data_IF_582532648440
#
_entry.id   IF_582532648440
#
_cell.length_a   1.000
_cell.length_b   1.000
_cell.length_c   1.000
_cell.angle_alpha   90.00
_cell.angle_beta   90.00
_cell.angle_gamma   90.00
#
_symmetry.space_group_name_H-M   'P 1'
#
loop_
_entity.id
_entity.type
_entity.pdbx_description
1 polymer ?
#
# COMPACT_ATOMS: atom_id res chain seq x y z
N UNK A 1 34.82 -28.07 15.19
CA UNK A 1 34.32 -27.64 14.24
C UNK A 1 33.40 -28.29 13.17
N UNK A 2 32.28 -27.95 13.47
CA UNK A 2 30.96 -28.52 12.73
C UNK A 2 31.00 -27.55 11.85
N UNK A 3 31.52 -28.61 10.20
CA UNK A 3 30.81 -28.06 9.06
C UNK A 3 29.33 -27.85 8.86
N UNK A 4 28.67 -26.68 8.63
CA UNK A 4 27.30 -26.65 8.56
C UNK A 4 26.94 -27.41 6.46
N UNK A 5 26.61 -28.42 6.65
CA UNK A 5 26.11 -28.81 5.58
C UNK A 5 24.96 -28.47 4.91
N UNK A 6 25.36 -27.39 4.07
CA UNK A 6 24.00 -26.84 2.75
C UNK A 6 22.70 -27.80 2.47
N UNK A 7 21.99 -28.81 2.56
CA UNK A 7 21.32 -29.46 1.58
C UNK A 7 20.60 -28.38 0.99
N UNK A 8 21.43 -28.54 -0.49
CA UNK A 8 20.35 -27.62 -1.38
C UNK A 8 19.07 -28.79 -1.75
N UNK A 9 17.80 -28.10 -1.27
CA UNK A 9 16.48 -28.30 -1.88
C UNK A 9 16.31 -28.17 -3.16
N UNK A 10 16.80 -29.61 -4.18
CA UNK A 10 16.57 -29.41 -5.58
C UNK A 10 15.03 -29.09 -5.98
N UNK A 11 14.29 -28.15 -5.56
CA UNK A 11 12.32 -28.37 -6.11
C UNK A 11 12.88 -28.54 -7.44
N UNK A 12 11.97 -29.54 -8.04
CA UNK A 12 12.11 -29.61 -9.81
C UNK A 12 10.72 -28.45 -10.37
N UNK A 13 11.87 -27.03 -10.81
CA UNK A 13 11.30 -26.41 -11.62
C UNK A 13 10.53 -26.76 -12.80
N UNK A 14 9.07 -26.97 -13.05
CA UNK A 14 8.40 -27.39 -13.54
C UNK A 14 8.27 -26.24 -15.00
N UNK A 15 8.71 -26.18 -15.58
CA UNK A 15 8.28 -24.60 -17.20
C UNK A 15 6.97 -24.80 -17.44
N UNK A 16 5.96 -24.17 -17.35
CA UNK A 16 4.63 -24.78 -18.34
C UNK A 16 4.63 -23.70 -18.78
N UNK A 17 3.86 -24.96 -20.08
CA UNK A 17 3.74 -24.03 -21.49
C UNK A 17 3.17 -22.77 -21.53
N UNK A 18 1.91 -22.31 -20.97
CA UNK A 18 1.21 -21.39 -20.75
C UNK A 18 0.56 -20.70 -19.23
N UNK A 19 0.47 -19.86 -19.02
CA UNK A 19 0.46 -19.19 -17.60
C UNK A 19 -1.18 -19.84 -17.55
N UNK A 20 -1.30 -20.92 -16.00
CA UNK A 20 -2.19 -21.74 -16.06
C UNK A 20 -3.18 -20.31 -15.26
N UNK A 21 -3.09 -18.96 -15.29
CA UNK A 21 -4.34 -18.17 -14.90
C UNK A 21 -3.28 -16.95 -15.45
N UNK A 22 -4.54 -16.49 -16.78
CA UNK A 22 -3.75 -15.09 -17.43
C UNK A 22 -4.85 -14.64 -17.58
N UNK A 23 -5.14 -13.03 -17.21
CA UNK A 23 -6.38 -11.94 -17.55
C UNK A 23 -6.49 -12.16 -19.20
N UNK A 24 -7.38 -11.83 -19.23
CA UNK A 24 -8.14 -11.55 -20.81
C UNK A 24 -7.52 -10.01 -20.72
N UNK A 25 -7.18 -10.23 -22.23
CA UNK A 25 -6.82 -8.39 -22.60
C UNK A 25 -5.36 -8.29 -21.80
N UNK A 26 -4.85 -8.81 -21.09
CA UNK A 26 -3.31 -8.28 -20.41
C UNK A 26 -2.52 -8.72 -21.32
N UNK A 27 -1.56 -7.65 -22.05
CA UNK A 27 -0.73 -7.32 -22.53
C UNK A 27 0.93 -7.50 -21.48
N UNK A 28 1.58 -8.75 -21.72
CA UNK A 28 2.76 -8.11 -20.37
C UNK A 28 4.07 -7.32 -21.52
N UNK A 29 4.15 -6.55 -20.41
CA UNK A 29 5.43 -5.87 -20.71
C UNK A 29 6.82 -6.78 -20.84
N UNK A 30 7.60 -6.20 -21.69
CA UNK A 30 9.19 -6.67 -21.32
C UNK A 30 10.00 -6.55 -20.39
N UNK A 31 10.33 -7.52 -19.64
CA UNK A 31 10.67 -7.64 -17.70
C UNK A 31 11.92 -6.46 -18.01
N UNK A 32 12.55 -5.67 -18.81
CA UNK A 32 13.80 -4.86 -18.91
C UNK A 32 12.70 -3.36 -18.73
N UNK A 33 11.50 -3.14 -19.31
CA UNK A 33 10.35 -2.50 -18.93
C UNK A 33 9.68 -1.90 -17.77
N UNK A 34 9.31 -3.29 -17.52
CA UNK A 34 8.69 -2.97 -16.12
C UNK A 34 8.81 -2.27 -14.95
N UNK A 35 10.18 -1.82 -14.41
CA UNK A 35 10.39 -1.36 -13.60
C UNK A 35 10.40 -0.07 -13.97
N UNK A 36 10.63 0.75 -15.16
CA UNK A 36 10.22 1.81 -15.69
C UNK A 36 9.19 2.55 -15.38
N UNK A 37 8.36 0.84 -16.18
CA UNK A 37 6.30 1.83 -16.09
C UNK A 37 6.00 1.68 -14.82
N UNK A 38 6.52 0.69 -13.77
CA UNK A 38 5.59 0.94 -12.36
C UNK A 38 6.18 1.77 -11.73
N UNK A 39 7.30 2.63 -11.72
CA UNK A 39 7.85 3.75 -11.20
C UNK A 39 7.02 5.18 -11.42
N UNK A 40 6.90 5.01 -12.94
CA UNK A 40 5.75 6.05 -13.48
C UNK A 40 4.63 6.24 -12.99
N UNK A 41 3.98 4.82 -13.23
CA UNK A 41 2.41 4.63 -13.01
C UNK A 41 1.85 4.75 -11.87
N UNK A 42 2.84 3.67 -10.84
CA UNK A 42 2.11 3.62 -9.54
C UNK A 42 1.97 4.34 -8.64
N UNK A 43 0.73 3.57 -7.69
CA UNK A 43 0.04 5.10 -6.82
C UNK A 43 -1.25 5.23 -7.09
N UNK A 44 -2.20 6.22 -6.59
CA UNK A 44 -3.60 6.84 -6.68
C UNK A 44 -3.26 7.84 -7.33
N UNK A 45 -1.89 8.84 -6.94
CA UNK A 45 -1.89 10.14 -7.65
C UNK A 45 -0.51 10.08 -8.66
N UNK A 46 -0.23 9.36 -9.73
CA UNK A 46 1.41 9.77 -10.07
C UNK A 46 1.38 10.92 -10.71
N UNK A 47 0.58 11.48 -10.96
CA UNK A 47 0.99 12.35 -12.13
C UNK A 47 1.01 13.70 -11.02
N UNK A 48 0.55 13.28 -9.73
CA UNK A 48 0.88 14.70 -8.64
C UNK A 48 1.73 13.60 -7.20
N UNK A 49 2.48 13.46 -7.44
CA UNK A 49 3.03 13.06 -6.41
C UNK A 49 3.84 14.25 -5.13
N UNK A 50 3.27 13.97 -3.64
CA UNK A 50 3.53 14.88 -2.43
C UNK A 50 5.36 14.32 -2.58
N UNK A 51 5.85 15.52 -1.28
CA UNK A 51 7.15 15.43 -0.93
C UNK A 51 7.96 13.73 -0.39
N UNK A 52 6.26 13.11 0.21
CA UNK A 52 7.02 11.57 0.94
C UNK A 52 6.99 10.59 -0.24
N UNK A 53 5.40 10.62 -1.07
CA UNK A 53 6.12 10.24 -2.30
C UNK A 53 7.49 10.12 -3.23
N UNK A 54 7.85 11.21 -3.74
CA UNK A 54 8.66 11.31 -4.12
C UNK A 54 10.20 11.00 -3.51
N UNK A 55 9.93 11.28 -2.82
CA UNK A 55 11.07 10.31 -1.88
C UNK A 55 10.95 8.88 -1.71
N UNK A 56 10.13 8.04 -1.40
CA UNK A 56 9.54 6.72 -1.66
C UNK A 56 10.44 6.24 -3.26
N UNK A 57 10.33 7.13 -4.27
CA UNK A 57 10.19 6.78 -5.70
C UNK A 57 12.20 7.05 -6.01
N UNK A 58 12.70 7.73 -5.02
CA UNK A 58 14.13 7.87 -5.47
C UNK A 58 14.50 6.83 -4.64
N UNK A 59 14.42 6.36 -3.65
CA UNK A 59 15.18 5.47 -2.59
C UNK A 59 15.10 4.05 -2.85
N UNK A 60 13.63 3.97 -3.85
CA UNK A 60 13.18 2.66 -4.59
C UNK A 60 14.57 2.49 -6.18
N UNK A 61 14.63 3.74 -6.88
CA UNK A 61 15.53 3.83 -8.33
C UNK A 61 16.91 3.81 -7.62
N UNK A 62 17.30 4.69 -6.38
CA UNK A 62 18.44 4.27 -5.98
C UNK A 62 18.62 2.84 -5.12
N UNK A 63 17.94 1.98 -4.84
CA UNK A 63 18.06 0.75 -4.32
C UNK A 63 18.58 0.99 -2.66
N UNK A 64 17.94 2.02 -2.09
CA UNK A 64 18.49 2.53 -0.60
C UNK A 64 17.57 2.31 0.64
N UNK A 65 16.01 1.78 -0.28
CA UNK A 65 15.25 2.11 0.52
C UNK A 65 15.22 0.93 1.81
N UNK A 66 14.70 1.43 3.29
CA UNK A 66 14.73 0.34 4.05
C UNK A 66 12.66 0.56 4.85
N UNK A 67 12.12 -0.70 5.28
CA UNK A 67 11.03 -1.06 6.04
C UNK A 67 11.81 0.24 6.97
N UNK A 68 10.71 1.08 7.68
CA UNK A 68 10.89 1.71 9.30
C UNK A 68 9.73 1.47 10.16
N UNK A 69 10.85 1.57 11.64
CA UNK A 69 10.13 1.09 12.61
C UNK A 69 9.29 1.65 12.97
N UNK A 70 9.09 3.29 12.70
CA UNK A 70 8.19 3.93 12.98
C UNK A 70 8.07 4.83 11.61
N UNK A 71 6.65 6.05 11.96
CA UNK A 71 5.84 6.74 11.15
C UNK A 71 7.48 8.21 11.56
N UNK A 72 7.64 8.29 12.76
CA UNK A 72 8.57 9.59 13.18
C UNK A 72 10.04 9.43 12.21
N UNK A 73 10.26 8.75 11.52
CA UNK A 73 11.42 8.35 10.92
C UNK A 73 11.15 8.97 9.52
N UNK A 74 10.21 9.56 9.14
CA UNK A 74 9.49 9.78 7.76
C UNK A 74 8.58 11.29 8.16
N UNK A 75 8.55 11.71 9.07
CA UNK A 75 8.34 13.03 10.06
C UNK A 75 7.02 12.38 10.35
N UNK A 76 6.96 11.55 10.52
CA UNK A 76 5.39 11.51 11.39
C UNK A 76 4.21 11.52 11.42
N UNK A 77 3.00 11.24 12.28
CA UNK A 77 1.67 11.80 11.67
C UNK A 77 0.82 13.31 11.27
N UNK A 78 0.37 13.64 10.64
CA UNK A 78 -0.02 15.04 10.73
C UNK A 78 -0.37 15.25 12.21
N UNK A 79 -0.16 16.73 12.91
CA UNK A 79 -0.98 17.03 13.92
C UNK A 79 -2.17 18.01 13.82
N UNK A 80 -3.25 17.77 13.44
CA UNK A 80 -4.58 18.45 13.24
C UNK A 80 -4.84 19.22 15.10
N UNK A 81 -5.13 20.29 14.30
CA UNK A 81 -5.65 21.17 15.84
C UNK A 81 -6.60 20.49 16.07
N UNK A 82 -7.20 19.79 17.52
CA UNK A 82 -8.08 19.48 18.14
C UNK A 82 -9.38 20.18 18.34
N UNK A 83 -10.51 19.34 17.54
CA UNK A 83 -11.66 19.66 17.17
C UNK A 83 -12.84 19.33 18.12
N UNK A 84 -13.39 20.40 18.84
CA UNK A 84 -14.71 19.79 19.94
C UNK A 84 -16.14 20.04 19.19
N UNK A 85 -16.63 19.22 19.17
CA UNK A 85 -18.25 19.39 18.88
C UNK A 85 -18.94 18.82 20.19
N UNK A 86 -19.99 19.99 20.66
CA UNK A 86 -20.69 19.20 22.03
C UNK A 86 -21.86 18.37 21.53
N UNK A 87 -21.74 17.46 22.11
CA UNK A 87 -22.48 16.22 22.27
C UNK A 87 -23.52 16.45 23.31
N UNK A 88 -25.10 17.00 22.20
CA UNK A 88 -26.26 17.04 23.06
C UNK A 88 -27.12 15.96 23.13
N UNK A 89 -26.74 14.95 24.02
CA UNK A 89 -27.72 14.09 23.82
C UNK A 89 -29.07 14.01 24.18
N UNK A 90 -30.32 14.08 23.54
CA UNK A 90 -31.74 13.85 24.31
C UNK A 90 -31.99 13.09 25.05
N UNK A 91 -33.27 13.26 26.34
CA UNK A 91 -33.58 12.60 27.35
C UNK A 91 -34.85 11.42 26.86
N UNK A 92 -35.62 12.08 25.49
CA UNK A 92 -36.39 11.28 24.97
C UNK A 92 -35.97 10.70 23.36
N UNK A 93 -36.76 10.10 22.83
CA UNK A 93 -36.38 9.71 21.42
C UNK A 93 -35.39 9.47 20.77
N UNK A 94 -34.34 8.86 21.67
CA UNK A 94 -33.12 8.56 21.55
C UNK A 94 -32.44 7.72 19.96
N UNK A 95 -33.65 7.08 20.08
CA UNK A 95 -34.00 5.90 18.80
C UNK A 95 -33.46 6.91 17.45
N UNK A 96 -34.72 7.99 17.58
CA UNK A 96 -34.70 8.76 16.28
C UNK A 96 -33.23 9.13 16.22
N UNK A 97 -32.82 9.97 17.51
CA UNK A 97 -32.04 10.64 17.71
C UNK A 97 -30.02 9.89 16.48
N UNK A 98 -30.37 8.65 17.39
CA UNK A 98 -29.18 7.85 16.70
C UNK A 98 -29.10 7.47 15.14
N UNK A 99 -30.68 7.33 14.77
CA UNK A 99 -30.92 6.70 13.37
C UNK A 99 -30.88 7.84 12.05
N UNK A 100 -30.82 9.13 12.95
CA UNK A 100 -30.43 10.33 12.23
C UNK A 100 -28.48 10.64 12.00
N UNK A 101 -28.23 9.81 12.61
CA UNK A 101 -26.26 9.76 12.15
C UNK A 101 -26.30 8.48 11.67
N UNK A 102 -27.03 7.84 10.99
CA UNK A 102 -26.55 6.85 10.23
C UNK A 102 -27.54 7.04 8.24
N UNK A 103 -26.57 7.01 7.25
CA UNK A 103 -27.57 7.86 5.97
C UNK A 103 -28.27 6.87 5.85
N UNK A 104 -29.41 7.77 4.82
CA UNK A 104 -30.58 6.55 4.89
C UNK A 104 -30.62 6.31 3.81
N UNK A 105 -29.30 5.59 2.96
CA UNK A 105 -29.25 4.43 1.69
C UNK A 105 -27.62 4.89 1.55
N UNK A 106 -27.14 3.56 0.88
CA UNK A 106 -25.70 3.72 0.60
C UNK A 106 -25.94 2.94 -1.10
#
# INVERSE_FOLDING_TARGET
MAAITSQSRTASLRKLDAPPLWPEGLRALPAAQVKAEVLKQAGARPWDRDELDRRIVRQVIEGKGRIIDSQEQVGGYPKPAMTTRKLAVPRENIEAWLASFCPATF
#
